data_IF_333617308230
#
_entry.id   IF_333617308230
#
_cell.length_a   1.000
_cell.length_b   1.000
_cell.length_c   1.000
_cell.angle_alpha   90.00
_cell.angle_beta   90.00
_cell.angle_gamma   90.00
#
_symmetry.space_group_name_H-M   'P 1'
#
loop_
_entity.id
_entity.type
_entity.pdbx_description
1 polymer ?
#
# COMPACT_ATOMS: atom_id res chain seq x y z
N UNK A 1 23.09 -3.89 25.34
CA UNK A 1 22.07 -2.66 24.79
C UNK A 1 21.95 -2.24 23.35
N UNK A 2 20.87 -2.48 23.08
CA UNK A 2 20.80 -2.29 21.74
C UNK A 2 20.74 -0.65 21.18
N UNK A 3 21.70 -0.76 20.37
CA UNK A 3 22.34 1.03 19.69
C UNK A 3 21.63 1.29 19.20
N UNK A 4 20.19 2.06 19.83
CA UNK A 4 18.92 2.49 18.68
C UNK A 4 19.97 3.61 18.42
N UNK A 5 20.12 3.82 17.41
CA UNK A 5 20.94 5.14 16.42
C UNK A 5 19.24 5.94 16.31
N UNK A 6 19.67 7.12 16.91
CA UNK A 6 18.81 8.10 16.97
C UNK A 6 18.19 8.18 15.30
N UNK A 7 17.53 7.43 14.44
CA UNK A 7 17.29 7.79 13.45
C UNK A 7 16.64 9.44 13.37
N UNK A 8 17.82 10.54 12.87
CA UNK A 8 16.94 11.38 12.61
C UNK A 8 16.38 11.43 11.39
N UNK A 9 15.19 11.47 12.26
CA UNK A 9 13.60 12.12 10.86
C UNK A 9 13.52 13.09 10.29
N UNK A 10 13.44 13.01 8.83
CA UNK A 10 13.30 14.53 8.36
C UNK A 10 12.56 15.71 8.89
N UNK A 11 12.42 16.76 7.79
CA UNK A 11 11.34 18.27 8.24
C UNK A 11 10.44 17.53 8.01
N UNK A 12 9.36 18.02 9.01
CA UNK A 12 8.42 17.09 8.59
C UNK A 12 7.54 16.07 9.26
N UNK A 13 7.95 15.32 9.66
CA UNK A 13 7.84 13.57 10.03
C UNK A 13 6.85 13.52 11.13
N UNK A 14 6.86 14.61 12.12
CA UNK A 14 5.90 14.92 12.77
C UNK A 14 4.29 15.08 13.08
N UNK A 15 4.13 15.49 11.25
CA UNK A 15 3.17 15.84 10.52
C UNK A 15 2.40 14.41 10.05
N UNK A 16 3.25 13.45 9.63
CA UNK A 16 2.47 12.26 9.14
C UNK A 16 2.99 11.01 10.31
N UNK A 17 3.55 11.02 11.41
CA UNK A 17 3.91 10.30 12.30
C UNK A 17 2.94 9.44 12.82
N UNK A 18 1.43 10.36 13.53
CA UNK A 18 0.25 9.71 13.92
C UNK A 18 -0.37 9.29 12.73
N UNK A 19 -0.57 9.50 11.61
CA UNK A 19 -1.21 9.05 10.46
C UNK A 19 -0.37 7.11 10.10
N UNK A 20 0.79 7.32 10.68
CA UNK A 20 1.45 5.83 10.36
C UNK A 20 1.68 5.50 10.96
N UNK A 21 1.70 5.25 12.44
CA UNK A 21 1.25 4.88 13.68
C UNK A 21 -0.32 4.12 13.56
N UNK A 22 -1.17 4.80 13.02
CA UNK A 22 -2.85 4.44 12.97
C UNK A 22 -2.68 3.19 11.79
N UNK A 23 -1.87 3.38 10.59
CA UNK A 23 -1.42 2.53 9.75
C UNK A 23 -0.83 1.09 10.35
N UNK A 24 0.49 0.98 11.52
CA UNK A 24 0.84 0.24 11.77
C UNK A 24 0.14 -0.65 13.03
N UNK A 25 -0.73 -0.06 13.75
CA UNK A 25 -1.89 -0.54 14.22
C UNK A 25 -2.87 -1.50 13.89
N UNK A 26 -3.38 -0.92 12.53
CA UNK A 26 -4.67 -1.58 11.82
C UNK A 26 -3.85 -2.94 11.25
N UNK A 27 -2.32 -2.82 10.63
CA UNK A 27 -1.84 -4.09 10.44
C UNK A 27 -1.38 -4.98 11.83
N UNK A 28 -1.21 -4.58 12.71
CA UNK A 28 -1.26 -5.52 13.71
C UNK A 28 -2.30 -6.31 14.12
N UNK A 29 -3.58 -5.36 14.11
CA UNK A 29 -5.10 -5.77 14.56
C UNK A 29 -5.03 -6.90 13.14
N UNK A 30 -5.10 -6.48 11.62
CA UNK A 30 -4.92 -7.42 10.72
C UNK A 30 -4.48 -8.67 11.01
N UNK A 31 -3.33 -8.86 11.25
CA UNK A 31 -2.07 -9.90 11.61
C UNK A 31 -2.62 -10.73 12.15
N UNK A 32 -3.20 -9.96 13.84
CA UNK A 32 -3.92 -11.22 15.03
C UNK A 32 -4.98 -11.51 14.68
N UNK A 33 -5.90 -10.76 13.83
CA UNK A 33 -7.88 -11.62 13.29
C UNK A 33 -6.98 -12.63 12.59
N UNK A 34 -6.09 -12.73 11.93
CA UNK A 34 -5.88 -14.11 10.70
C UNK A 34 -5.88 -15.08 11.39
N UNK A 35 -5.45 -15.07 12.85
CA UNK A 35 -5.51 -16.84 13.80
C UNK A 35 -7.10 -17.17 14.18
N UNK A 36 -8.15 -16.23 13.75
CA UNK A 36 -9.60 -16.17 13.76
C UNK A 36 -10.21 -17.11 12.75
N UNK A 37 -9.89 -16.94 11.67
CA UNK A 37 -10.57 -16.99 10.12
C UNK A 37 -10.88 -18.29 9.79
N UNK A 38 -11.08 -19.61 10.97
CA UNK A 38 -11.65 -20.80 10.44
C UNK A 38 -12.80 -20.41 9.48
N UNK A 39 -12.41 -20.77 8.00
CA UNK A 39 -13.82 -21.24 7.34
C UNK A 39 -13.39 -20.23 6.06
N UNK A 40 -12.63 -19.40 6.15
CA UNK A 40 -12.17 -18.42 4.96
C UNK A 40 -11.50 -18.98 3.99
N UNK A 41 -11.60 -18.53 2.33
CA UNK A 41 -10.30 -18.81 1.86
C UNK A 41 -8.71 -18.58 2.39
N UNK A 42 -7.83 -19.58 2.51
CA UNK A 42 -6.68 -18.64 2.99
C UNK A 42 -6.17 -17.14 2.30
N UNK A 43 -6.63 -17.02 0.72
CA UNK A 43 -6.45 -15.85 0.62
C UNK A 43 -6.93 -14.76 1.35
N UNK A 44 -8.43 -14.89 1.14
CA UNK A 44 -9.16 -14.34 2.27
C UNK A 44 -8.47 -13.58 3.17
N UNK A 45 -8.05 -14.75 3.94
CA UNK A 45 -7.35 -13.86 5.35
C UNK A 45 -6.33 -12.58 5.49
N UNK A 46 -5.59 -12.84 4.21
CA UNK A 46 -4.69 -11.50 3.93
C UNK A 46 -5.15 -10.45 3.20
N UNK A 47 -6.42 -10.79 2.92
CA UNK A 47 -7.11 -9.08 2.33
C UNK A 47 -6.66 -8.31 2.46
N UNK A 48 -7.56 -7.85 4.12
CA UNK A 48 -7.29 -6.77 4.93
C UNK A 48 -5.12 -6.44 4.85
N UNK A 49 -4.32 -7.24 5.27
CA UNK A 49 -3.40 -6.76 5.03
C UNK A 49 -3.35 -6.33 3.62
N UNK A 50 -3.06 -6.52 2.53
CA UNK A 50 -3.24 -6.17 1.05
C UNK A 50 -4.07 -4.56 1.13
N UNK A 51 -5.25 -4.84 1.76
CA UNK A 51 -5.82 -3.47 1.34
C UNK A 51 -5.05 -1.95 2.49
N UNK A 52 -4.42 -2.07 3.79
CA UNK A 52 -3.69 -1.71 4.38
C UNK A 52 -2.51 -1.05 3.48
N UNK A 53 -1.77 -2.61 2.99
CA UNK A 53 -0.29 -2.41 2.07
C UNK A 53 -1.20 -1.49 0.90
N UNK A 54 -1.40 -1.31 0.18
CA UNK A 54 -2.17 -0.04 -0.37
C UNK A 54 -2.87 1.24 -0.01
N UNK A 55 -2.99 1.14 0.70
CA UNK A 55 -3.62 2.46 1.70
C UNK A 55 -2.82 3.52 2.41
N UNK A 56 -1.88 2.63 2.88
CA UNK A 56 -0.72 3.30 3.91
C UNK A 56 0.53 4.61 2.47
N UNK A 57 1.17 3.53 1.13
CA UNK A 57 1.71 4.40 0.10
C UNK A 57 0.62 5.34 -0.34
N UNK A 58 -0.44 4.85 -0.53
CA UNK A 58 -1.22 5.61 -1.10
C UNK A 58 -1.70 7.01 -0.49
N UNK A 59 -1.78 7.00 1.17
CA UNK A 59 -1.81 8.50 1.68
C UNK A 59 -0.19 9.03 1.60
N UNK A 60 0.67 8.30 1.35
CA UNK A 60 1.69 9.71 1.77
C UNK A 60 1.89 9.71 0.06
N UNK A 61 1.59 9.21 -1.21
CA UNK A 61 1.39 9.09 -2.43
C UNK A 61 0.83 10.43 -2.46
N UNK A 62 -0.33 10.78 -2.18
CA UNK A 62 -1.19 11.92 -2.26
C UNK A 62 -1.09 12.93 -1.00
N UNK A 63 -0.16 12.34 -0.32
CA UNK A 63 0.45 13.80 0.59
C UNK A 63 1.65 14.61 0.09
N UNK A 64 2.45 14.27 -1.08
CA UNK A 64 3.33 14.66 -2.13
C UNK A 64 2.92 14.85 -3.62
N UNK A 65 2.28 14.12 -3.70
CA UNK A 65 1.71 14.69 -5.36
C UNK A 65 0.35 15.22 -5.25
N UNK A 66 -0.50 15.08 -4.44
CA UNK A 66 -1.40 15.74 -4.75
C UNK A 66 -1.81 17.47 -3.96
N UNK A 67 -1.68 16.65 -2.46
CA UNK A 67 -1.44 17.65 -1.67
C UNK A 67 -0.33 18.76 -1.08
N UNK A 68 0.54 17.97 -1.55
CA UNK A 68 1.95 18.75 -1.29
C UNK A 68 2.15 19.12 -0.06
N UNK A 69 2.12 18.29 0.83
CA UNK A 69 2.17 18.55 2.53
C UNK A 69 3.45 18.01 3.21
N UNK A 70 4.01 17.11 2.17
CA UNK A 70 5.08 16.40 2.67
C UNK A 70 6.46 16.76 1.94
N UNK A 71 7.93 16.92 2.11
CA UNK A 71 8.91 17.39 1.28
C UNK A 71 9.09 15.83 0.25
N UNK A 72 10.14 16.21 -0.75
CA UNK A 72 10.86 15.44 -1.39
C UNK A 72 11.64 14.09 -0.41
N UNK A 73 12.27 14.92 0.53
CA UNK A 73 13.41 14.43 1.23
C UNK A 73 12.49 14.07 2.15
N UNK A 74 11.14 13.86 2.68
CA UNK A 74 10.36 12.77 3.61
C UNK A 74 9.71 11.38 3.14
N UNK A 75 9.74 12.39 1.33
CA UNK A 75 9.00 11.04 0.10
C UNK A 75 10.06 10.04 0.74
N UNK A 76 11.37 10.11 0.12
CA UNK A 76 12.51 9.61 -0.13
C UNK A 76 12.86 8.69 1.22
N UNK A 77 12.88 9.34 2.19
CA UNK A 77 12.77 8.60 4.13
C UNK A 77 11.91 7.47 3.81
N UNK A 78 10.46 7.63 3.37
CA UNK A 78 9.57 6.81 3.59
C UNK A 78 9.54 5.78 2.20
N UNK A 79 10.32 6.10 1.19
CA UNK A 79 10.67 4.69 0.54
C UNK A 79 11.80 3.98 0.86
N UNK A 80 12.89 4.49 1.27
CA UNK A 80 14.05 3.78 2.09
C UNK A 80 13.60 3.25 3.10
N UNK A 81 12.79 3.29 3.64
CA UNK A 81 12.53 2.78 5.21
C UNK A 81 11.31 1.75 5.09
N UNK A 82 11.04 1.25 3.61
CA UNK A 82 9.53 0.35 3.35
C UNK A 82 8.90 0.99 3.71
N UNK A 83 8.12 2.11 4.10
CA UNK A 83 6.87 2.71 4.83
C UNK A 83 5.90 3.17 3.64
N UNK A 84 7.10 3.45 2.61
CA UNK A 84 5.69 3.46 1.43
C UNK A 84 6.28 2.25 0.09
N UNK A 85 5.63 1.25 -0.14
CA UNK A 85 5.98 0.72 -1.70
C UNK A 85 6.10 1.57 -2.91
N UNK A 86 7.51 1.73 -3.24
CA UNK A 86 8.48 2.39 -4.14
C UNK A 86 7.44 2.00 -5.92
N UNK A 87 7.60 0.67 -5.31
CA UNK A 87 7.41 -0.35 -6.83
C UNK A 87 5.42 0.37 -7.15
N UNK A 88 4.86 0.57 -6.05
CA UNK A 88 3.26 0.22 -6.30
C UNK A 88 3.25 2.05 -6.35
N UNK A 89 4.21 2.98 -6.04
CA UNK A 89 4.17 4.50 -6.06
C UNK A 89 4.83 4.49 -7.43
N UNK A 90 5.75 3.92 -8.20
CA UNK A 90 5.75 4.22 -9.03
C UNK A 90 5.18 3.83 -10.57
N UNK A 91 4.33 2.45 -10.11
CA UNK A 91 3.12 2.10 -11.27
C UNK A 91 1.84 2.96 -11.55
N UNK A 92 1.31 3.65 -9.98
CA UNK A 92 0.70 5.17 -10.13
C UNK A 92 1.09 6.46 -11.14
N UNK A 93 2.40 6.69 -11.75
CA UNK A 93 3.00 7.94 -12.30
C UNK A 93 2.39 7.03 -13.86
N UNK A 94 2.12 5.96 -14.26
CA UNK A 94 1.27 5.26 -15.62
C UNK A 94 0.62 5.93 -15.74
N UNK A 95 0.22 6.16 -17.00
CA UNK A 95 -0.73 5.99 -17.79
C UNK A 95 -2.05 4.89 -17.90
N UNK A 96 -3.15 4.87 -16.98
CA UNK A 96 -3.77 4.18 -17.19
C UNK A 96 -3.98 3.27 -15.45
N UNK A 97 -2.96 3.16 -14.94
CA UNK A 97 -2.72 2.51 -13.59
C UNK A 97 -2.84 3.55 -12.32
N UNK A 98 -3.63 4.58 -12.03
CA UNK A 98 -3.34 5.85 -11.64
C UNK A 98 -4.04 5.42 -10.05
N UNK A 99 -4.64 4.28 -9.95
CA UNK A 99 -5.64 3.38 -8.78
C UNK A 99 -5.39 2.17 -9.01
N UNK A 100 -4.27 1.56 -9.19
CA UNK A 100 -3.78 0.69 -8.89
C UNK A 100 -3.62 -0.08 -7.57
N UNK A 101 -4.22 -1.50 -7.04
CA UNK A 101 -4.84 -1.59 -5.71
C UNK A 101 -3.51 -2.59 -5.55
N UNK A 102 -2.55 -3.03 -6.21
CA UNK A 102 -1.58 -3.60 -5.77
C UNK A 102 -0.92 -4.19 -7.28
N UNK A 103 0.98 -4.56 -7.02
CA UNK A 103 0.94 -4.88 -8.20
C UNK A 103 0.68 -6.23 -8.75
N UNK A 104 0.46 -7.45 -7.78
CA UNK A 104 -0.18 -8.16 -8.39
C UNK A 104 -1.06 -8.72 -9.40
N UNK A 105 -2.01 -7.38 -9.73
CA UNK A 105 -2.67 -6.44 -10.43
C UNK A 105 -2.67 -6.00 -12.07
N UNK A 106 -0.82 -5.52 -11.79
CA UNK A 106 -0.78 -5.10 -12.97
C UNK A 106 -0.79 -6.11 -14.26
N UNK A 107 -1.27 -5.67 -15.47
CA UNK A 107 -1.74 -6.35 -16.75
C UNK A 107 0.01 -6.87 -17.18
N UNK A 108 0.06 -8.15 -17.16
CA UNK A 108 1.35 -8.70 -17.99
C UNK A 108 1.53 -8.05 -19.39
N UNK A 109 2.43 -7.67 -19.79
CA UNK A 109 2.87 -6.93 -21.20
C UNK A 109 2.42 -7.93 -22.39
N UNK A 110 2.49 -9.38 -22.10
CA UNK A 110 2.12 -10.33 -23.15
C UNK A 110 0.80 -11.18 -22.72
N UNK A 111 0.06 -10.99 -21.66
CA UNK A 111 -1.43 -11.44 -21.10
C UNK A 111 -2.05 -11.39 -22.12
N UNK A 112 -2.41 -12.90 -22.72
CA UNK A 112 -3.81 -12.47 -22.94
C UNK A 112 -4.76 -12.01 -22.12
N UNK A 113 -5.72 -11.44 -22.55
CA UNK A 113 -7.22 -11.03 -22.08
C UNK A 113 -7.40 -11.39 -20.66
N UNK A 114 -7.37 -13.32 -20.78
CA UNK A 114 -7.41 -13.98 -19.65
C UNK A 114 -6.45 -14.09 -18.24
N UNK A 115 -5.64 -13.25 -18.58
CA UNK A 115 -4.58 -13.17 -17.59
C UNK A 115 -4.79 -11.98 -16.59
N UNK A 116 -5.40 -10.88 -17.28
CA UNK A 116 -5.36 -9.61 -16.72
C UNK A 116 -6.43 -9.60 -15.36
N UNK A 117 -6.10 -9.03 -14.20
CA UNK A 117 -6.86 -9.01 -13.17
C UNK A 117 -8.02 -8.02 -13.41
N UNK A 118 -9.24 -8.68 -13.50
CA UNK A 118 -10.71 -8.47 -13.74
C UNK A 118 -11.01 -7.14 -12.56
N UNK A 119 -10.22 -7.01 -11.26
CA UNK A 119 -11.09 -5.51 -10.79
C UNK A 119 -10.96 -4.42 -10.62
N UNK A 120 -10.98 -4.19 -11.85
CA UNK A 120 -11.77 -3.32 -12.50
C UNK A 120 -13.10 -3.58 -12.50
N UNK A 121 -13.78 -4.32 -12.28
CA UNK A 121 -15.00 -4.38 -12.64
C UNK A 121 -15.79 -5.69 -11.82
N UNK A 122 -15.15 -6.34 -10.99
CA UNK A 122 -15.49 -7.20 -9.81
C UNK A 122 -14.54 -7.51 -8.56
N UNK A 123 -14.90 -7.93 -7.16
CA UNK A 123 -13.99 -8.18 -6.36
C UNK A 123 -12.45 -9.42 -6.52
N UNK A 124 -11.88 -8.49 -6.22
CA UNK A 124 -10.14 -9.11 -6.66
C UNK A 124 -9.68 -10.14 -5.87
N UNK A 125 -9.86 -11.64 -6.48
CA UNK A 125 -9.39 -12.87 -5.79
C UNK A 125 -8.15 -12.48 -4.97
N UNK A 126 -7.00 -11.82 -5.60
CA UNK A 126 -5.68 -11.62 -4.70
C UNK A 126 -5.62 -10.84 -3.93
N UNK A 127 -6.42 -9.42 -3.51
CA UNK A 127 -6.34 -8.44 -3.05
C UNK A 127 -7.83 -7.80 -2.61
N UNK A 128 -8.91 -8.46 -2.36
CA UNK A 128 -10.20 -8.21 -2.41
C UNK A 128 -10.81 -6.87 -2.25
N UNK A 129 -10.00 -5.90 -3.21
CA UNK A 129 -10.50 -4.68 -3.63
C UNK A 129 -11.51 -4.99 -5.08
N UNK A 130 -12.31 -3.89 -4.40
CA UNK A 130 -13.88 -4.04 -5.14
C UNK A 130 -13.87 -2.86 -6.70
N UNK A 131 -13.06 -2.44 -7.38
CA UNK A 131 -12.45 -1.40 -8.03
C UNK A 131 -11.34 -0.78 -8.29
N UNK A 132 -10.27 -1.34 -9.38
CA UNK A 132 -9.05 -0.61 -9.35
C UNK A 132 -8.37 0.32 -10.70
N UNK A 133 -9.86 0.32 -11.81
CA UNK A 133 -9.92 0.94 -12.38
C UNK A 133 -10.29 2.72 -11.94
N UNK A 134 -10.02 3.68 -12.92
CA UNK A 134 -10.11 4.89 -12.82
C UNK A 134 -11.73 4.97 -12.99
#
# INVERSE_FOLDING_TARGET
MLNVKKRQYPNGWHTIKATLDDFEIDMCIARAKDELRRGKREVEAFWPLVQIRHQQPRCIYDMYYTRKIISKELLEYCLENDIADKNLIDEWKNKGQENLCCLRCIPRRDSRLDTICNCRIVECVHCGCKGCSA
#
